data_IF_723418352483
#
_entry.id   IF_723418352483
#
_cell.length_a   1.000
_cell.length_b   1.000
_cell.length_c   1.000
_cell.angle_alpha   90.00
_cell.angle_beta   90.00
_cell.angle_gamma   90.00
#
_symmetry.space_group_name_H-M   'P 1'
#
loop_
_entity.id
_entity.type
_entity.pdbx_description
1 polymer ?
#
# COMPACT_ATOMS: atom_id res chain seq x y z
N UNK A 1 -2.73 -1.79 12.86
CA UNK A 1 -2.13 -1.60 11.66
C UNK A 1 -3.13 -1.15 10.83
N UNK A 2 -2.63 0.06 10.14
CA UNK A 2 -3.92 0.53 8.60
C UNK A 2 -3.19 0.10 7.40
N UNK A 3 -4.33 -0.89 6.98
CA UNK A 3 -4.09 -1.23 5.82
C UNK A 3 -3.51 -0.20 4.84
N UNK A 4 -4.02 0.75 4.73
CA UNK A 4 -3.16 2.49 4.16
C UNK A 4 -2.28 2.24 4.08
N UNK A 5 -1.92 2.35 5.39
CA UNK A 5 -0.19 2.77 5.69
C UNK A 5 0.54 1.78 4.95
N UNK A 6 0.13 -0.02 5.05
CA UNK A 6 0.91 -0.96 4.63
C UNK A 6 1.29 -0.60 3.08
N UNK A 7 -0.10 -0.32 2.48
CA UNK A 7 0.05 -0.33 0.88
C UNK A 7 0.96 0.65 0.66
N UNK A 8 0.90 2.19 1.43
CA UNK A 8 2.02 2.90 0.59
C UNK A 8 3.49 2.46 1.40
N UNK A 9 3.79 2.29 2.37
CA UNK A 9 5.27 1.41 2.35
C UNK A 9 5.79 0.97 1.63
N UNK A 10 4.52 -0.19 0.97
CA UNK A 10 5.52 -1.26 -0.51
C UNK A 10 5.67 -0.47 -1.68
N UNK A 11 5.05 0.28 -1.68
CA UNK A 11 4.77 1.65 -2.80
C UNK A 11 6.27 2.35 -2.70
N UNK A 12 6.45 3.08 -1.67
CA UNK A 12 8.14 3.90 -1.44
C UNK A 12 9.06 2.71 -1.40
N UNK A 13 8.95 1.44 -0.95
CA UNK A 13 10.01 0.61 -1.09
C UNK A 13 10.45 -0.18 -2.53
N UNK A 14 9.23 -0.30 -3.38
CA UNK A 14 9.10 -0.04 -4.74
C UNK A 14 9.95 1.19 -5.36
N UNK A 15 9.32 2.18 -4.94
CA UNK A 15 10.11 3.67 -5.70
C UNK A 15 11.84 3.46 -4.82
N UNK A 16 11.76 3.29 -3.79
CA UNK A 16 13.62 2.98 -3.75
C UNK A 16 14.25 2.12 -4.34
N UNK A 17 13.54 1.12 -4.83
CA UNK A 17 14.60 -0.18 -5.42
C UNK A 17 14.51 0.38 -6.82
N UNK A 18 14.00 1.00 -7.60
CA UNK A 18 13.65 1.66 -8.70
C UNK A 18 14.64 2.85 -8.61
N UNK A 19 14.79 3.77 -7.85
CA UNK A 19 15.93 4.53 -7.71
C UNK A 19 17.10 4.05 -7.53
N UNK A 20 17.57 3.05 -6.83
CA UNK A 20 18.87 2.69 -7.01
C UNK A 20 19.03 1.72 -8.33
N UNK A 21 18.61 1.09 -8.51
CA UNK A 21 18.79 0.53 -10.17
C UNK A 21 19.15 1.36 -11.34
N UNK A 22 18.16 2.60 -11.40
CA UNK A 22 18.56 4.00 -12.27
C UNK A 22 20.08 4.42 -11.95
N UNK A 23 20.23 4.35 -10.78
CA UNK A 23 21.32 5.48 -10.22
C UNK A 23 22.52 4.32 -10.49
N UNK A 24 22.44 2.78 -11.23
CA UNK A 24 23.38 2.05 -10.92
C UNK A 24 23.47 2.10 -13.05
N UNK A 25 22.14 2.25 -13.49
CA UNK A 25 22.72 2.35 -15.04
C UNK A 25 22.74 3.66 -15.57
N UNK A 26 22.97 4.62 -14.48
CA UNK A 26 23.48 5.83 -15.17
C UNK A 26 24.33 6.54 -14.08
N UNK A 27 25.59 6.06 -13.69
CA UNK A 27 26.91 6.82 -13.40
C UNK A 27 26.93 8.03 -13.95
N UNK A 28 26.87 8.97 -13.15
CA UNK A 28 27.21 10.34 -13.64
C UNK A 28 28.77 10.30 -14.04
N UNK A 29 28.85 11.30 -15.15
CA UNK A 29 30.13 10.65 -15.96
C UNK A 29 31.36 11.54 -15.42
N UNK A 30 31.84 11.14 -14.27
CA UNK A 30 32.98 11.90 -14.08
C UNK A 30 34.11 11.42 -14.66
N UNK A 31 34.47 12.17 -15.88
CA UNK A 31 35.40 11.85 -17.00
C UNK A 31 36.92 12.26 -16.56
N UNK A 32 37.88 11.64 -15.61
CA UNK A 32 39.05 11.93 -14.65
C UNK A 32 39.95 11.07 -15.93
N UNK A 33 39.64 10.61 -16.73
CA UNK A 33 40.80 9.81 -17.70
C UNK A 33 41.23 8.35 -16.84
N UNK A 34 41.28 7.88 -15.76
CA UNK A 34 41.83 6.78 -15.18
C UNK A 34 41.35 6.09 -14.53
N UNK A 35 41.13 4.83 -15.01
CA UNK A 35 40.81 3.15 -14.19
C UNK A 35 41.01 2.84 -13.01
N UNK A 36 40.43 3.34 -11.95
CA UNK A 36 40.63 3.36 -10.40
C UNK A 36 40.00 1.81 -9.89
N UNK A 37 40.73 1.22 -9.69
CA UNK A 37 40.24 -0.44 -9.19
C UNK A 37 39.16 -0.59 -7.81
N UNK A 38 38.20 0.27 -7.88
CA UNK A 38 37.16 0.03 -6.68
C UNK A 38 36.12 -0.25 -7.68
N UNK A 39 35.79 -0.72 -8.85
CA UNK A 39 34.30 -1.66 -9.64
C UNK A 39 34.01 -2.80 -8.70
N UNK A 40 34.78 -3.95 -8.41
CA UNK A 40 33.91 -4.65 -7.90
C UNK A 40 33.54 -4.65 -6.74
N UNK A 41 34.25 -3.11 -5.39
CA UNK A 41 33.17 -3.14 -4.12
C UNK A 41 32.02 -2.31 -4.58
N UNK A 42 31.63 -1.82 -5.11
CA UNK A 42 31.07 -0.89 -5.85
C UNK A 42 29.65 -1.95 -6.14
N UNK A 43 29.75 -3.14 -6.90
CA UNK A 43 28.76 -3.77 -7.48
C UNK A 43 28.40 -5.11 -6.53
N UNK A 44 29.52 -5.48 -5.11
CA UNK A 44 29.38 -6.10 -4.20
C UNK A 44 27.96 -5.60 -3.22
N UNK A 45 28.31 -4.31 -2.80
CA UNK A 45 27.77 -2.90 -1.74
C UNK A 45 26.22 -2.94 -3.13
N UNK A 46 26.32 -2.52 -4.02
CA UNK A 46 25.16 -2.56 -4.99
C UNK A 46 24.37 -3.75 -4.53
N UNK A 47 24.85 -4.87 -5.15
CA UNK A 47 23.85 -6.14 -4.84
C UNK A 47 23.39 -6.45 -3.09
N UNK A 48 24.06 -5.75 -2.51
CA UNK A 48 24.16 -6.09 -1.18
C UNK A 48 22.65 -4.85 -0.83
N UNK A 49 22.70 -4.10 -1.24
CA UNK A 49 21.51 -2.89 -1.39
C UNK A 49 20.40 -3.60 -2.05
N UNK A 50 20.85 -3.70 -3.13
CA UNK A 50 19.38 -4.14 -3.72
C UNK A 50 18.37 -5.26 -3.20
N UNK A 51 19.48 -6.38 -2.49
CA UNK A 51 18.83 -7.75 -1.52
C UNK A 51 17.96 -7.02 -0.45
N UNK A 52 18.62 -5.99 0.25
CA UNK A 52 18.40 -5.63 1.14
C UNK A 52 16.78 -4.93 1.39
N UNK A 53 16.47 -4.16 0.01
CA UNK A 53 15.43 -3.42 0.17
C UNK A 53 14.10 -4.85 -0.80
N UNK A 54 15.17 -5.71 -1.55
CA UNK A 54 13.87 -6.71 -1.74
C UNK A 54 13.44 -7.73 -0.71
N UNK A 55 14.37 -7.92 -0.04
CA UNK A 55 13.69 -8.73 1.91
C UNK A 55 12.49 -7.35 2.22
N UNK A 56 13.29 -6.18 2.28
CA UNK A 56 12.04 -5.54 3.09
C UNK A 56 10.70 -4.96 2.04
N UNK A 57 10.26 -5.01 0.57
CA UNK A 57 9.57 -5.69 0.22
C UNK A 57 9.17 -6.38 0.41
N UNK A 58 9.30 -7.68 0.45
CA UNK A 58 8.94 -9.16 0.48
C UNK A 58 7.87 -9.04 2.39
N UNK A 59 8.14 -8.13 3.22
CA UNK A 59 7.87 -8.72 4.37
C UNK A 59 6.71 -7.08 4.29
N UNK A 60 6.87 -6.56 3.73
CA UNK A 60 6.02 -5.42 3.58
C UNK A 60 4.41 -5.24 2.84
N UNK A 61 5.02 -5.98 1.71
CA UNK A 61 3.65 -6.87 1.09
C UNK A 61 3.05 -8.14 2.37
N UNK A 62 3.99 -8.96 3.23
CA UNK A 62 2.99 -9.69 3.72
C UNK A 62 2.83 -9.00 4.91
N UNK A 63 2.92 -8.12 5.48
CA UNK A 63 2.33 -7.05 6.35
C UNK A 63 1.21 -6.46 6.08
N UNK A 64 1.41 -5.47 4.77
CA UNK A 64 -0.31 -5.01 3.74
C UNK A 64 -1.03 -6.35 3.57
N UNK A 65 -1.05 -7.37 3.50
CA UNK A 65 -1.69 -8.44 3.14
C UNK A 65 -2.30 -9.23 4.48
N UNK A 66 -1.69 -9.45 5.37
CA UNK A 66 -2.42 -9.46 7.03
C UNK A 66 -3.14 -7.85 7.58
N UNK A 67 -2.83 -6.87 7.12
CA UNK A 67 -3.15 -6.01 7.54
C UNK A 67 -5.02 -5.65 6.39
N UNK A 68 -4.96 -6.28 5.39
CA UNK A 68 -6.00 -6.12 4.30
C UNK A 68 -7.15 -7.22 5.28
N UNK A 69 -6.37 -8.49 5.23
CA UNK A 69 -7.20 -9.55 5.62
C UNK A 69 -8.23 -9.03 7.18
N UNK A 70 -7.22 -8.65 8.06
CA UNK A 70 -7.96 -7.90 9.17
C UNK A 70 -9.05 -7.37 9.19
N UNK A 71 -8.87 -5.88 8.05
CA UNK A 71 -9.94 -4.88 8.20
C UNK A 71 -11.18 -5.85 7.16
N UNK A 72 -10.57 -6.81 6.61
CA UNK A 72 -11.55 -7.45 5.58
C UNK A 72 -12.50 -8.15 6.49
N UNK A 73 -11.96 -8.87 7.53
CA UNK A 73 -12.74 -10.04 8.19
C UNK A 73 -13.67 -8.80 9.57
N UNK A 74 -13.08 -7.90 10.15
CA UNK A 74 -13.83 -7.20 10.68
C UNK A 74 -14.91 -6.45 9.90
N UNK A 75 -15.07 -6.11 8.83
CA UNK A 75 -16.10 -5.60 8.07
C UNK A 75 -16.79 -6.89 7.90
N UNK A 76 -16.73 -8.03 7.46
CA UNK A 76 -17.77 -9.10 7.16
C UNK A 76 -18.54 -9.54 8.54
N UNK A 77 -17.94 -9.22 9.58
CA UNK A 77 -18.66 -9.84 11.16
C UNK A 77 -19.61 -8.46 11.30
N UNK A 78 -19.69 -7.16 10.75
CA UNK A 78 -20.84 -6.81 10.70
C UNK A 78 -22.35 -7.39 10.51
N UNK A 79 -23.46 -6.98 10.93
CA UNK A 79 -24.38 -7.49 10.83
C UNK A 79 -25.58 -6.76 8.94
N UNK A 80 -25.35 -5.49 9.19
CA UNK A 80 -25.82 -4.79 7.76
C UNK A 80 -24.97 -4.56 6.67
N UNK A 81 -25.43 -5.31 5.84
CA UNK A 81 -25.19 -5.81 4.71
C UNK A 81 -24.75 -4.65 3.63
N UNK A 82 -25.30 -3.52 3.68
CA UNK A 82 -25.41 -2.16 3.24
C UNK A 82 -23.92 -1.38 4.00
N UNK A 83 -23.89 -1.80 5.11
CA UNK A 83 -22.96 -0.93 6.06
C UNK A 83 -21.42 -1.76 5.69
N UNK A 84 -21.31 -2.87 5.76
CA UNK A 84 -20.36 -3.63 5.14
C UNK A 84 -19.96 -3.16 3.58
N UNK A 85 -20.85 -3.49 2.31
CA UNK A 85 -20.81 -2.93 1.55
C UNK A 85 -20.24 -1.87 1.18
N UNK A 86 -20.17 0.10 1.61
CA UNK A 86 -19.92 0.59 1.74
C UNK A 86 -18.42 0.56 2.35
N UNK A 87 -18.15 0.09 3.15
CA UNK A 87 -16.52 0.19 3.91
C UNK A 87 -15.74 -1.05 3.35
N UNK A 88 -16.40 -1.89 2.73
CA UNK A 88 -15.41 -2.75 1.36
C UNK A 88 -15.11 -2.06 0.59
N UNK A 89 -16.08 -0.92 -0.28
CA UNK A 89 -16.08 0.18 -1.38
C UNK A 89 -15.13 0.91 -0.95
N UNK A 90 -15.12 1.82 0.18
CA UNK A 90 -14.29 2.50 0.74
C UNK A 90 -12.92 2.25 0.83
N UNK A 91 -12.64 1.62 1.64
CA UNK A 91 -11.54 1.01 2.12
C UNK A 91 -10.69 -0.07 1.70
N UNK A 92 -11.28 -1.05 0.74
CA UNK A 92 -10.74 -2.06 0.43
C UNK A 92 -10.29 -1.57 -1.07
N UNK A 93 -11.48 -1.68 -1.75
CA UNK A 93 -11.10 -1.30 -3.09
C UNK A 93 -11.16 0.10 -3.52
N UNK A 94 -10.99 0.87 -2.26
CA UNK A 94 -10.64 2.26 -2.32
C UNK A 94 -11.43 3.27 -3.60
N UNK A 95 -12.82 2.82 -3.35
CA UNK A 95 -13.76 3.71 -4.46
C UNK A 95 -13.85 5.35 -3.60
N UNK A 96 -14.03 6.05 -4.84
CA UNK A 96 -14.35 7.25 -4.57
C UNK A 96 -16.20 7.56 -4.09
N UNK A 97 -16.47 8.34 -3.61
CA UNK A 97 -17.65 8.14 -3.08
C UNK A 97 -19.14 8.88 -4.40
N UNK A 98 -18.67 8.63 -5.39
CA UNK A 98 -19.38 8.97 -6.59
C UNK A 98 -19.52 7.27 -7.45
N UNK A 99 -18.56 6.53 -7.48
CA UNK A 99 -18.26 5.76 -8.15
C UNK A 99 -19.06 4.43 -7.31
N UNK A 100 -18.88 4.66 -5.51
CA UNK A 100 -20.08 4.04 -4.64
C UNK A 100 -21.55 4.55 -5.02
N UNK A 101 -21.70 5.24 -5.07
CA UNK A 101 -23.58 5.94 -5.51
C UNK A 101 -23.62 4.98 -6.17
N UNK A 102 -22.90 5.21 -7.72
CA UNK A 102 -23.51 4.39 -8.74
C UNK A 102 -23.55 3.09 -8.48
N UNK A 103 -22.61 2.27 -7.78
CA UNK A 103 -22.62 0.75 -7.50
C UNK A 103 -23.80 0.59 -6.52
N UNK A 104 -23.84 1.47 -5.36
CA UNK A 104 -25.22 0.55 -4.24
C UNK A 104 -26.38 1.15 -5.03
N UNK A 105 -26.42 2.27 -5.84
CA UNK A 105 -27.77 2.46 -6.77
C UNK A 105 -28.04 3.27 -5.84
N UNK A 106 -28.07 4.18 -4.75
CA UNK A 106 -27.74 5.08 -4.04
C UNK A 106 -27.40 6.49 -4.59
N UNK A 107 -28.21 7.82 -3.73
CA UNK A 107 -27.49 9.34 -4.10
C UNK A 107 -26.19 9.32 -3.20
N UNK A 108 -26.10 10.28 -3.63
CA UNK A 108 -24.46 10.51 -2.58
C UNK A 108 -24.69 10.83 -1.26
N UNK A 109 -25.43 11.45 -0.78
CA UNK A 109 -26.08 11.68 0.46
C UNK A 109 -26.91 10.87 1.37
N UNK A 110 -27.14 9.43 0.43
CA UNK A 110 -27.73 8.63 1.05
C UNK A 110 -26.24 7.34 1.51
N UNK A 111 -25.62 7.37 0.57
CA UNK A 111 -23.81 6.62 0.80
C UNK A 111 -23.68 7.47 2.15
N UNK A 112 -22.87 8.80 1.85
CA UNK A 112 -22.57 9.37 2.85
C UNK A 112 -23.61 8.67 4.77
N UNK A 113 -24.74 8.92 4.40
CA UNK A 113 -25.44 8.90 5.76
C UNK A 113 -24.79 7.04 6.14
N UNK A 114 -24.87 6.36 5.15
CA UNK A 114 -25.05 4.82 5.78
C UNK A 114 -23.61 4.90 5.92
N UNK A 115 -22.56 5.29 5.27
CA UNK A 115 -21.16 5.39 5.75
C UNK A 115 -20.69 6.10 7.15
N UNK A 116 -21.32 7.11 7.22
CA UNK A 116 -21.70 7.30 8.76
C UNK A 116 -22.21 6.68 10.01
N UNK A 117 -23.22 5.44 9.62
CA UNK A 117 -23.32 4.51 10.64
C UNK A 117 -22.89 3.64 10.63
N UNK A 118 -21.95 3.31 9.72
CA UNK A 118 -21.47 1.67 9.59
C UNK A 118 -19.60 2.09 10.17
N UNK A 119 -19.31 3.59 10.00
CA UNK A 119 -18.53 3.61 11.10
C UNK A 119 -18.66 3.78 12.26
N UNK A 120 -20.16 3.89 13.01
CA UNK A 120 -20.21 4.32 14.31
C UNK A 120 -20.45 2.51 14.76
N UNK A 121 -20.63 2.05 14.02
CA UNK A 121 -21.51 0.46 14.33
C UNK A 121 -19.93 -0.27 14.42
N UNK A 122 -19.21 -0.52 13.34
CA UNK A 122 -17.95 -0.63 13.46
C UNK A 122 -16.88 -0.95 14.41
N UNK A 123 -16.60 0.49 14.94
CA UNK A 123 -16.43 0.86 16.36
C UNK A 123 -16.85 0.38 17.53
N UNK A 124 -18.43 -0.27 17.99
CA UNK A 124 -18.60 -0.66 18.68
C UNK A 124 -18.40 -2.12 18.61
N UNK A 125 -18.03 -3.10 17.72
CA UNK A 125 -17.48 -4.56 17.06
C UNK A 125 -16.78 -4.44 17.62
N UNK A 126 -15.81 -3.54 17.98
CA UNK A 126 -14.34 -3.50 18.60
C UNK A 126 -13.71 -3.05 19.70
N UNK A 127 -14.92 -3.14 20.78
CA UNK A 127 -14.78 -3.22 22.15
C UNK A 127 -15.04 -4.67 22.83
#
# INVERSE_FOLDING_TARGET
>A
MSYQKEKRRVRRLEEQLEEVRQNKMSPSVTNDGMPHGTDKKDLSDYAVKVDEIEQAIIAARYSRICAFQEVQRRIEAMEDEREKAVLKYRYLALMNWGKIAIKMQKSYRQVLRIHGTALQHFNRTDV
#
